data_IF_809497551349
#
_entry.id   IF_809497551349
#
_cell.length_a   1.000
_cell.length_b   1.000
_cell.length_c   1.000
_cell.angle_alpha   90.00
_cell.angle_beta   90.00
_cell.angle_gamma   90.00
#
_symmetry.space_group_name_H-M   'P 1'
#
loop_
_entity.id
_entity.type
_entity.pdbx_description
1 polymer ?
#
# COMPACT_ATOMS: atom_id res chain seq x y z
N UNK A 1 16.82 -20.38 -14.89
CA UNK A 1 16.18 -20.69 -13.74
C UNK A 1 15.01 -20.52 -13.86
N UNK A 2 14.07 -21.61 -13.36
CA UNK A 2 12.93 -21.21 -13.54
C UNK A 2 12.17 -20.06 -12.54
N UNK A 3 11.57 -19.15 -12.74
CA UNK A 3 11.12 -18.10 -11.78
C UNK A 3 9.30 -18.99 -11.42
N UNK A 4 9.51 -19.80 -10.08
CA UNK A 4 8.45 -20.10 -9.60
C UNK A 4 7.62 -18.85 -8.97
N UNK A 5 7.17 -18.11 -9.90
CA UNK A 5 6.16 -17.43 -9.98
C UNK A 5 5.14 -17.62 -8.99
N UNK A 6 4.65 -17.48 -8.01
CA UNK A 6 3.45 -18.43 -7.32
C UNK A 6 2.12 -18.21 -8.13
N UNK A 7 1.32 -18.76 -8.06
CA UNK A 7 0.17 -18.57 -8.90
C UNK A 7 -0.93 -17.91 -7.90
N UNK A 8 -1.50 -17.35 -8.45
CA UNK A 8 -2.71 -16.65 -7.85
C UNK A 8 -3.36 -17.70 -7.09
N UNK A 9 -3.48 -16.91 -5.64
CA UNK A 9 -4.28 -17.43 -4.44
C UNK A 9 -3.09 -18.12 -3.76
N UNK A 10 -1.82 -18.19 -3.88
CA UNK A 10 -0.98 -17.91 -2.32
C UNK A 10 -0.54 -17.12 -1.72
N UNK A 11 -1.31 -16.13 -1.11
CA UNK A 11 -1.33 -15.45 -0.41
C UNK A 11 -1.82 -16.00 0.92
N UNK A 12 -1.29 -15.48 2.14
CA UNK A 12 -1.88 -16.09 3.45
C UNK A 12 -1.94 -14.75 4.40
N UNK A 13 -2.76 -14.65 5.81
CA UNK A 13 -2.97 -13.62 6.48
C UNK A 13 -2.76 -14.71 8.13
N UNK A 14 -1.79 -14.01 8.74
CA UNK A 14 -1.79 -15.23 10.07
C UNK A 14 -2.66 -13.97 11.15
N UNK A 15 -2.60 -12.84 10.46
CA UNK A 15 -3.11 -11.94 11.36
C UNK A 15 -4.11 -10.81 10.98
N UNK A 16 -5.17 -10.86 12.00
CA UNK A 16 -6.83 -10.16 11.47
C UNK A 16 -7.23 -9.26 12.56
N UNK A 17 -7.16 -8.13 11.94
CA UNK A 17 -7.16 -6.75 13.07
C UNK A 17 -8.77 -6.96 13.60
N UNK A 18 -8.55 -7.44 15.14
CA UNK A 18 -9.74 -7.71 16.09
C UNK A 18 -10.72 -6.90 16.09
N UNK A 19 -11.98 -6.99 16.53
CA UNK A 19 -12.83 -5.73 17.55
C UNK A 19 -12.30 -6.45 18.70
N UNK A 20 -11.29 -5.60 19.29
CA UNK A 20 -10.73 -5.60 20.58
C UNK A 20 -10.04 -4.66 20.96
N UNK A 21 -9.72 -4.68 22.43
CA UNK A 21 -8.79 -3.34 23.19
C UNK A 21 -7.26 -3.57 22.64
N UNK A 22 -6.72 -4.68 21.74
CA UNK A 22 -5.60 -3.94 21.00
C UNK A 22 -5.71 -4.95 19.97
N UNK A 23 -6.50 -4.21 19.20
CA UNK A 23 -6.25 -3.93 17.43
C UNK A 23 -4.97 -4.29 16.99
N UNK A 24 -4.66 -4.70 15.81
CA UNK A 24 -3.32 -5.44 15.07
C UNK A 24 -2.81 -4.17 14.60
N UNK A 25 -1.58 -3.43 14.57
CA UNK A 25 -1.35 -2.38 14.06
C UNK A 25 -1.49 -2.62 11.99
N UNK A 26 -1.28 -3.57 11.51
CA UNK A 26 -0.80 -4.34 10.45
C UNK A 26 -1.20 -5.93 10.17
N UNK A 27 -1.80 -5.77 8.71
CA UNK A 27 -1.60 -7.23 8.55
C UNK A 27 -0.44 -7.47 7.77
N UNK A 28 0.13 -8.91 8.04
CA UNK A 28 1.09 -9.50 7.64
C UNK A 28 0.55 -10.49 6.47
N UNK A 29 1.28 -10.38 5.18
CA UNK A 29 1.20 -10.90 3.90
C UNK A 29 2.02 -12.01 3.43
N UNK A 30 1.93 -13.35 3.46
CA UNK A 30 3.07 -14.36 3.18
C UNK A 30 3.15 -15.28 2.53
N UNK A 31 3.95 -15.85 1.52
CA UNK A 31 3.95 -16.47 0.71
C UNK A 31 3.56 -18.14 0.67
N UNK A 32 3.31 -18.31 2.11
CA UNK A 32 2.68 -19.87 2.20
C UNK A 32 2.14 -19.53 3.51
N UNK A 33 0.98 -20.50 3.67
CA UNK A 33 0.21 -20.77 4.89
C UNK A 33 1.36 -20.70 6.02
N UNK A 34 1.31 -19.73 7.36
CA UNK A 34 1.96 -19.85 7.99
C UNK A 34 1.58 -20.97 9.51
N UNK A 35 0.23 -21.23 8.96
CA UNK A 35 0.13 -22.83 9.95
C UNK A 35 0.70 -23.93 9.26
N UNK A 36 0.28 -24.23 8.29
CA UNK A 36 0.83 -25.27 7.86
C UNK A 36 2.36 -25.87 7.31
N UNK A 37 3.19 -24.45 7.38
CA UNK A 37 4.34 -24.27 6.60
C UNK A 37 5.36 -23.15 7.85
N UNK A 38 4.72 -23.28 9.08
CA UNK A 38 5.51 -21.81 10.10
C UNK A 38 7.50 -21.75 10.04
N UNK A 39 8.11 -23.58 9.49
CA UNK A 39 9.27 -23.17 9.72
C UNK A 39 10.07 -22.76 8.47
N UNK A 40 9.42 -22.23 7.32
CA UNK A 40 9.78 -22.22 6.33
C UNK A 40 8.52 -20.32 5.75
N UNK A 41 7.80 -20.48 6.06
CA UNK A 41 6.90 -19.12 5.60
C UNK A 41 7.55 -17.91 6.20
N UNK A 42 7.42 -16.69 4.81
CA UNK A 42 8.32 -15.91 4.94
C UNK A 42 7.08 -14.87 5.15
N UNK A 43 7.34 -13.37 5.82
CA UNK A 43 6.84 -12.12 5.07
C UNK A 43 6.71 -11.74 4.07
N UNK A 44 6.33 -11.55 3.49
CA UNK A 44 6.33 -10.55 2.07
C UNK A 44 6.01 -9.46 2.05
N UNK A 45 5.27 -8.74 2.60
CA UNK A 45 4.53 -7.47 2.85
C UNK A 45 3.60 -7.55 3.70
N UNK A 46 3.40 -6.24 4.28
CA UNK A 46 2.63 -5.89 5.15
C UNK A 46 1.48 -4.79 4.68
N UNK A 47 0.45 -5.08 5.11
CA UNK A 47 -0.63 -3.59 4.91
C UNK A 47 -1.25 -2.86 6.17
N UNK A 48 -0.91 -1.80 6.40
CA UNK A 48 -1.57 -0.76 7.44
C UNK A 48 -2.19 0.05 6.74
N UNK A 49 -3.50 0.31 7.34
CA UNK A 49 -4.60 1.53 7.25
C UNK A 49 -4.11 2.78 8.02
N UNK A 50 -3.92 3.74 7.74
CA UNK A 50 -3.16 4.65 8.18
C UNK A 50 -4.63 5.93 8.47
N UNK A 51 -4.81 6.62 9.14
CA UNK A 51 -6.13 7.50 9.26
C UNK A 51 -5.57 9.24 10.30
N UNK A 52 -5.36 10.23 9.98
CA UNK A 52 -5.13 11.40 11.06
C UNK A 52 -5.90 11.35 12.03
N UNK A 53 -7.14 10.82 11.88
CA UNK A 53 -8.35 11.04 13.17
C UNK A 53 -8.17 9.81 14.06
N UNK A 54 -7.70 8.75 13.51
CA UNK A 54 -7.40 7.78 14.49
C UNK A 54 -8.57 6.26 13.92
N UNK A 55 -9.22 6.69 13.16
CA UNK A 55 -10.54 6.15 12.20
C UNK A 55 -10.38 4.82 11.72
N UNK A 56 -11.45 4.20 11.50
CA UNK A 56 -11.48 2.95 10.99
C UNK A 56 -10.41 1.48 11.16
N UNK A 57 -10.43 1.49 12.70
CA UNK A 57 -9.84 0.70 13.48
C UNK A 57 -10.70 0.74 14.92
N UNK A 58 -10.62 -0.19 15.44
CA UNK A 58 -10.52 -0.25 17.23
C UNK A 58 -9.94 0.42 17.77
N UNK A 59 -9.92 1.23 18.99
CA UNK A 59 -8.87 1.66 19.53
C UNK A 59 -8.78 0.65 21.21
N UNK A 60 -7.07 1.00 20.86
CA UNK A 60 -6.73 0.13 21.55
C UNK A 60 -6.65 0.09 23.43
N UNK A 61 -7.45 1.31 23.89
CA UNK A 61 -8.01 1.90 24.55
C UNK A 61 -9.48 2.57 24.56
N UNK A 62 -10.58 1.68 24.61
CA UNK A 62 -11.50 2.20 24.26
C UNK A 62 -12.12 3.45 25.43
N UNK A 63 -11.48 4.24 26.56
CA UNK A 63 -11.81 4.93 27.17
C UNK A 63 -10.87 6.16 26.47
N UNK A 64 -10.51 6.21 25.63
CA UNK A 64 -9.44 7.49 24.98
C UNK A 64 -9.54 7.58 23.59
N UNK A 65 -10.61 8.13 23.19
CA UNK A 65 -10.98 8.67 21.60
C UNK A 65 -9.17 8.88 20.87
N UNK A 66 -9.00 8.71 19.58
CA UNK A 66 -7.62 8.87 18.94
C UNK A 66 -7.20 8.31 19.24
N UNK A 67 -6.71 7.31 20.11
CA UNK A 67 -5.95 6.21 20.23
C UNK A 67 -5.85 4.67 19.98
N UNK A 68 -5.83 4.71 18.51
CA UNK A 68 -6.00 3.50 17.66
C UNK A 68 -4.73 3.36 16.55
N UNK A 69 -4.88 2.13 16.56
CA UNK A 69 -3.95 1.97 15.63
C UNK A 69 -3.42 2.40 14.34
N UNK A 70 -4.61 3.04 13.52
CA UNK A 70 -4.32 3.72 12.46
C UNK A 70 -3.74 5.17 12.82
N UNK A 71 -4.52 5.82 13.91
CA UNK A 71 -3.44 7.01 14.10
C UNK A 71 -2.31 6.69 14.70
N UNK A 72 -1.96 5.73 15.18
CA UNK A 72 -0.30 5.75 15.52
C UNK A 72 0.24 5.12 14.22
N UNK A 73 -0.35 4.45 13.09
CA UNK A 73 0.20 4.15 11.77
C UNK A 73 0.65 5.76 11.26
N UNK A 74 -0.67 6.33 10.92
CA UNK A 74 -0.41 7.59 10.12
C UNK A 74 0.77 8.48 11.08
N UNK A 75 0.69 9.03 12.21
CA UNK A 75 2.02 9.50 12.81
C UNK A 75 3.63 8.85 12.62
N UNK A 76 3.52 7.17 12.25
CA UNK A 76 4.92 6.67 11.81
C UNK A 76 5.15 6.72 10.79
N UNK A 77 4.16 6.85 9.42
CA UNK A 77 5.05 7.35 7.75
C UNK A 77 5.01 8.16 7.81
N UNK A 78 4.25 9.53 8.60
CA UNK A 78 4.24 11.06 8.71
C UNK A 78 5.82 11.38 8.69
N UNK A 79 6.26 10.76 10.09
CA UNK A 79 7.49 11.42 10.92
C UNK A 79 8.77 10.13 9.94
N UNK A 80 8.46 9.73 9.46
CA UNK A 80 9.17 8.52 8.42
C UNK A 80 9.43 9.33 7.09
N UNK A 81 8.48 9.53 6.54
CA UNK A 81 8.77 9.98 5.21
C UNK A 81 8.55 11.37 4.98
N UNK A 82 7.60 12.18 5.58
CA UNK A 82 7.89 14.10 5.88
C UNK A 82 8.74 14.79 6.31
N UNK A 83 8.98 13.60 7.44
CA UNK A 83 10.48 13.91 8.45
C UNK A 83 9.56 15.30 9.36
N UNK A 84 8.25 15.83 9.28
CA UNK A 84 7.39 17.21 9.82
C UNK A 84 6.07 16.68 10.41
N UNK A 85 5.70 16.10 11.79
CA UNK A 85 4.75 16.14 12.51
C UNK A 85 3.50 16.71 11.95
N UNK A 86 3.84 18.13 11.29
CA UNK A 86 2.55 18.70 10.68
C UNK A 86 2.45 18.86 9.21
N UNK A 87 2.93 18.10 8.65
CA UNK A 87 2.80 17.96 7.32
C UNK A 87 1.91 17.20 6.78
N UNK A 88 1.67 17.39 5.74
CA UNK A 88 0.49 16.51 5.08
C UNK A 88 0.80 15.56 3.96
N UNK A 89 0.49 14.62 3.86
CA UNK A 89 0.71 13.79 2.39
C UNK A 89 -0.03 14.45 1.51
N UNK A 90 0.44 14.47 0.13
CA UNK A 90 -0.46 15.22 -1.01
C UNK A 90 0.17 14.06 -2.35
N UNK A 91 -1.43 13.18 -2.66
CA UNK A 91 -1.23 12.42 -3.63
C UNK A 91 -1.78 13.18 -4.74
N UNK A 92 -0.75 13.24 -6.06
CA UNK A 92 -0.88 13.49 -7.26
C UNK A 92 0.62 14.74 -7.96
N UNK A 93 0.08 15.50 -8.58
CA UNK A 93 0.91 16.47 -9.15
C UNK A 93 0.38 17.56 -9.80
N UNK A 94 0.95 18.94 -9.61
CA UNK A 94 0.51 20.02 -10.69
C UNK A 94 -0.77 20.27 -10.38
N UNK A 95 -1.70 20.71 -10.82
CA UNK A 95 -3.08 20.78 -9.95
C UNK A 95 -3.81 20.02 -9.74
N UNK A 96 -3.33 18.75 -10.06
CA UNK A 96 -4.24 17.45 -9.74
C UNK A 96 -3.41 16.75 -8.48
N UNK A 97 -4.01 17.54 -7.22
CA UNK A 97 -3.19 17.27 -5.93
C UNK A 97 -4.62 17.13 -5.51
N UNK A 98 -4.25 16.48 -3.86
CA UNK A 98 -5.32 16.28 -2.76
C UNK A 98 -4.38 16.10 -1.73
N UNK A 99 -4.89 16.54 -0.45
CA UNK A 99 -4.69 16.07 0.80
C UNK A 99 -4.94 14.68 1.08
N UNK A 100 -3.97 13.90 1.56
CA UNK A 100 -3.78 12.69 2.20
C UNK A 100 -4.52 12.18 3.56
N UNK A 101 -5.83 12.45 3.88
CA UNK A 101 -6.29 12.16 5.70
C UNK A 101 -6.25 10.88 5.71
N UNK A 102 -6.10 10.08 4.38
CA UNK A 102 -6.36 8.70 5.33
C UNK A 102 -5.23 7.98 4.03
N UNK A 103 -5.06 6.62 4.02
CA UNK A 103 -4.44 6.24 3.35
C UNK A 103 -3.77 4.53 3.67
N UNK A 104 -3.94 3.73 3.03
CA UNK A 104 -3.42 2.22 2.99
C UNK A 104 -2.05 2.58 2.65
N UNK A 105 -1.05 1.57 3.58
CA UNK A 105 0.73 1.22 3.59
C UNK A 105 0.47 0.10 2.58
N UNK A 106 1.57 -0.34 2.05
CA UNK A 106 2.19 -1.79 1.59
C UNK A 106 3.55 -1.37 1.96
N UNK A 107 3.97 -2.18 2.64
CA UNK A 107 5.28 -2.44 3.37
C UNK A 107 6.35 -3.47 2.61
N UNK A 108 7.16 -3.50 1.87
CA UNK A 108 7.68 -4.53 1.44
C UNK A 108 8.65 -5.10 2.91
N UNK A 109 8.72 -6.10 2.68
CA UNK A 109 9.86 -7.10 4.17
C UNK A 109 11.30 -6.49 3.53
N UNK A 110 11.98 -5.87 4.06
CA UNK A 110 13.37 -5.45 3.89
C UNK A 110 14.33 -6.37 3.44
N UNK A 111 13.71 -7.40 3.87
CA UNK A 111 15.01 -9.07 3.06
C UNK A 111 14.26 -9.48 1.88
N UNK A 112 13.53 -8.73 1.16
CA UNK A 112 12.81 -9.24 0.20
C UNK A 112 13.31 -8.18 -1.30
N UNK A 113 14.23 -6.93 -1.00
CA UNK A 113 14.96 -6.17 -1.64
C UNK A 113 16.04 -5.96 -0.89
N UNK A 114 17.19 -5.11 -1.84
CA UNK A 114 18.67 -5.03 -1.96
C UNK A 114 18.73 -3.85 -0.75
N UNK A 115 18.92 -2.79 -1.83
CA UNK A 115 19.09 -1.27 -1.71
C UNK A 115 17.99 -0.73 -2.08
N UNK A 116 17.10 -0.66 -2.99
CA UNK A 116 15.96 -0.29 -3.49
C UNK A 116 14.94 -0.88 -4.62
N UNK A 117 13.86 -0.64 -4.38
CA UNK A 117 13.13 -1.49 -5.38
C UNK A 117 13.14 -0.75 -6.30
N UNK A 118 13.23 -1.55 -7.53
CA UNK A 118 12.98 -0.89 -9.04
C UNK A 118 11.54 -0.32 -9.59
N UNK A 119 12.23 1.10 -10.03
CA UNK A 119 11.27 2.35 -10.14
C UNK A 119 10.80 1.60 -11.40
N UNK A 120 9.88 1.73 -12.66
CA UNK A 120 8.92 1.09 -13.42
C UNK A 120 8.72 -0.24 -13.49
N UNK A 121 9.26 -1.17 -12.27
CA UNK A 121 8.84 -2.62 -12.55
C UNK A 121 7.54 -2.01 -11.26
N UNK A 122 7.32 -1.43 -10.71
CA UNK A 122 5.82 -1.87 -10.17
C UNK A 122 4.62 -1.53 -10.36
N UNK A 123 3.97 -2.74 -10.17
CA UNK A 123 2.85 -3.62 -10.89
C UNK A 123 1.49 -3.96 -9.64
N UNK A 124 0.36 -3.67 -9.41
CA UNK A 124 -0.18 -4.04 -8.52
C UNK A 124 -1.54 -3.88 -9.33
N UNK A 125 -1.98 -5.14 -9.61
CA UNK A 125 -3.69 -5.34 -9.57
C UNK A 125 -4.49 -5.71 -8.34
N UNK A 126 -5.38 -4.50 -8.24
CA UNK A 126 -6.63 -5.23 -7.23
C UNK A 126 -8.16 -4.92 -8.33
N UNK A 127 -8.72 -6.52 -7.59
CA UNK A 127 -10.23 -6.35 -8.01
C UNK A 127 -11.21 -5.94 -6.84
N UNK A 128 -12.43 -5.41 -7.12
CA UNK A 128 -13.30 -5.38 -6.26
C UNK A 128 -14.93 -5.57 -7.08
N UNK A 129 -15.87 -4.94 -6.46
CA UNK A 129 -17.52 -5.12 -7.51
C UNK A 129 -17.27 -4.14 -8.55
N UNK A 130 -16.69 -2.78 -8.50
CA UNK A 130 -16.29 -2.16 -9.31
C UNK A 130 -15.24 -2.71 -10.58
N UNK A 131 -14.95 -3.30 -10.74
CA UNK A 131 -14.06 -3.91 -11.81
C UNK A 131 -12.55 -4.26 -10.71
N UNK A 132 -11.53 -3.83 -11.88
CA UNK A 132 -10.11 -4.73 -11.92
C UNK A 132 -9.25 -3.33 -12.52
N UNK A 133 -8.63 -2.30 -11.32
CA UNK A 133 -7.28 -1.40 -11.20
C UNK A 133 -6.02 -2.02 -11.61
N UNK A 134 -5.56 -1.51 -12.30
CA UNK A 134 -4.14 -2.08 -12.83
C UNK A 134 -3.39 -0.75 -12.29
N UNK A 135 -2.00 -0.74 -11.32
CA UNK A 135 -1.54 0.49 -10.73
C UNK A 135 0.05 -0.02 -11.03
N UNK A 136 0.80 1.10 -11.03
CA UNK A 136 1.95 1.16 -11.67
C UNK A 136 2.93 2.80 -11.25
N UNK A 137 4.07 2.65 -11.08
CA UNK A 137 4.53 4.28 -10.73
C UNK A 137 4.81 4.60 -11.78
N UNK A 138 4.66 5.97 -12.49
CA UNK A 138 5.40 7.17 -12.94
C UNK A 138 6.50 7.75 -13.29
N UNK A 139 7.71 6.72 -12.80
CA UNK A 139 8.85 6.84 -13.05
C UNK A 139 9.64 6.90 -14.60
N UNK A 140 8.87 6.45 -15.14
CA UNK A 140 9.39 6.71 -16.77
C UNK A 140 8.79 7.72 -17.47
N UNK A 141 7.93 8.62 -16.79
CA UNK A 141 7.67 9.60 -17.45
C UNK A 141 8.14 10.88 -16.60
N UNK A 142 8.52 10.67 -15.75
CA UNK A 142 9.34 11.90 -14.52
C UNK A 142 10.98 12.21 -15.40
N UNK A 143 11.04 13.22 -15.63
CA UNK A 143 12.22 14.05 -15.74
C UNK A 143 13.27 14.48 -14.84
N UNK A 144 12.79 14.54 -13.88
CA UNK A 144 13.35 14.91 -12.44
C UNK A 144 12.86 14.27 -11.53
N UNK A 145 13.44 13.76 -10.69
CA UNK A 145 14.00 13.28 -9.12
C UNK A 145 12.53 14.12 -8.14
N UNK A 146 11.42 13.51 -7.61
CA UNK A 146 10.66 13.92 -6.67
C UNK A 146 11.10 13.92 -5.54
N UNK A 147 11.31 14.38 -4.55
CA UNK A 147 11.40 13.95 -3.00
C UNK A 147 10.39 14.18 -2.35
N UNK A 148 10.39 13.69 -1.22
CA UNK A 148 9.68 13.30 0.39
C UNK A 148 10.30 13.40 1.55
N UNK A 149 10.45 14.78 2.37
CA UNK A 149 12.18 14.64 2.78
C UNK A 149 13.54 14.52 2.74
N UNK A 150 13.73 13.64 2.39
CA UNK A 150 14.95 12.70 2.39
C UNK A 150 14.89 11.40 1.20
N UNK A 151 13.25 11.39 1.07
CA UNK A 151 13.16 9.83 0.25
C UNK A 151 12.41 10.43 -0.98
N UNK A 152 13.14 9.39 -2.22
CA UNK A 152 12.70 9.76 -3.45
C UNK A 152 11.21 8.51 -3.85
N UNK A 153 10.51 9.66 -4.46
CA UNK A 153 8.76 9.35 -4.50
C UNK A 153 8.60 9.21 -5.78
N UNK A 154 7.93 8.65 -6.00
CA UNK A 154 7.51 9.04 -7.39
C UNK A 154 5.53 8.20 -7.44
N UNK A 155 4.91 8.99 -8.26
CA UNK A 155 3.23 9.13 -8.32
C UNK A 155 2.91 7.02 -8.64
N UNK A 156 2.10 7.12 -7.84
CA UNK A 156 0.97 5.80 -8.38
C UNK A 156 0.14 6.23 -9.37
N UNK A 157 0.21 5.24 -10.48
CA UNK A 157 -0.78 5.57 -11.75
C UNK A 157 -1.84 4.31 -12.39
N UNK A 158 -2.61 5.07 -12.60
CA UNK A 158 -3.57 3.04 -13.64
C UNK A 158 -2.36 3.44 -15.17
N UNK A 159 -1.79 2.27 -15.03
CA UNK A 159 -0.91 1.75 -16.18
C UNK A 159 -0.12 0.21 -15.57
N UNK A 160 0.67 0.46 -16.74
CA UNK A 160 1.82 -0.96 -16.65
C UNK A 160 3.13 -0.90 -16.63
N UNK A 161 3.79 -1.40 -16.10
CA UNK A 161 5.53 -1.72 -16.11
C UNK A 161 5.94 0.52 -16.19
N UNK A 162 5.35 0.82 -15.50
CA UNK A 162 6.06 2.35 -15.40
C UNK A 162 5.13 3.41 -16.65
N UNK A 163 3.72 2.75 -17.36
CA UNK A 163 3.57 3.39 -18.33
C UNK A 163 1.91 3.72 -18.22
N UNK A 164 1.26 4.89 -17.87
CA UNK A 164 -0.05 5.10 -18.11
C UNK A 164 -0.88 5.03 -19.13
N UNK A 165 -2.03 4.12 -18.65
CA UNK A 165 -3.09 3.93 -19.63
C UNK A 165 -3.55 5.08 -20.39
N UNK A 166 -3.91 6.30 -19.73
CA UNK A 166 -4.16 7.05 -20.73
C UNK A 166 -3.83 8.36 -19.73
N UNK A 167 -3.15 9.65 -20.77
CA UNK A 167 -2.53 10.90 -20.08
C UNK A 167 -1.98 10.74 -18.99
N UNK A 168 -1.85 11.01 -17.80
CA UNK A 168 -1.44 11.06 -16.94
C UNK A 168 -1.57 10.04 -15.49
N UNK A 169 -2.98 9.32 -16.34
CA UNK A 169 -2.98 8.20 -15.18
C UNK A 169 -3.43 8.20 -14.03
N UNK A 170 -3.98 9.40 -13.92
CA UNK A 170 -4.98 10.02 -12.39
C UNK A 170 -5.96 10.37 -12.38
N UNK A 171 -6.63 10.39 -11.26
CA UNK A 171 -8.33 11.05 -11.14
C UNK A 171 -8.04 12.35 -11.35
N UNK A 172 -8.62 13.41 -12.40
CA UNK A 172 -8.31 14.93 -11.78
C UNK A 172 -8.84 15.39 -10.83
N UNK A 173 -9.87 14.70 -9.87
CA UNK A 173 -10.50 15.45 -8.77
C UNK A 173 -10.33 14.31 -7.46
N UNK A 174 -9.25 13.61 -7.55
CA UNK A 174 -8.94 12.64 -6.64
C UNK A 174 -7.52 12.73 -6.63
N UNK A 175 -6.74 12.92 -7.05
CA UNK A 175 -5.39 13.16 -7.36
C UNK A 175 -4.76 11.68 -7.98
N UNK A 176 -3.51 11.66 -7.39
CA UNK A 176 -3.15 9.92 -8.01
C UNK A 176 -3.43 8.92 -7.16
N UNK A 177 -2.98 7.37 -7.51
CA UNK A 177 -3.46 6.35 -6.92
C UNK A 177 -2.62 6.60 -5.51
N UNK A 178 -1.96 7.10 -5.14
CA UNK A 178 -0.73 6.55 -4.36
C UNK A 178 0.41 7.53 -4.28
N UNK A 179 1.56 7.36 -3.97
CA UNK A 179 3.39 7.33 -4.08
C UNK A 179 3.60 6.35 -3.79
N UNK A 180 4.69 5.91 -4.50
CA UNK A 180 5.74 4.90 -4.19
C UNK A 180 7.22 5.49 -4.19
N UNK A 181 7.78 4.59 -2.97
CA UNK A 181 8.86 5.20 -2.26
C UNK A 181 9.57 4.15 -2.36
N UNK A 182 10.66 3.53 -3.21
CA UNK A 182 11.41 2.85 -3.45
C UNK A 182 12.74 2.69 -2.84
N UNK A 183 13.02 3.25 -2.30
CA UNK A 183 14.46 3.45 -1.45
C UNK A 183 14.19 2.48 0.39
N UNK A 184 12.47 2.66 0.67
CA UNK A 184 11.71 2.27 1.80
C UNK A 184 10.89 1.09 1.74
N UNK A 185 10.79 0.43 0.05
CA UNK A 185 10.35 -0.39 -0.03
C UNK A 185 8.61 -0.06 0.31
N UNK A 186 7.94 1.05 0.34
CA UNK A 186 6.62 1.50 0.60
C UNK A 186 5.91 2.19 -0.39
N UNK A 187 4.71 1.73 -0.63
CA UNK A 187 3.88 2.40 -1.25
C UNK A 187 2.87 2.61 -0.23
N UNK A 188 1.72 3.97 -0.61
CA UNK A 188 1.24 4.72 0.13
C UNK A 188 -0.13 4.44 -0.79
N UNK A 189 -0.94 4.07 -0.93
CA UNK A 189 -2.42 3.89 -1.50
C UNK A 189 -3.30 4.95 -1.18
N UNK A 190 -4.04 5.55 -2.16
CA UNK A 190 -5.34 6.67 -2.15
C UNK A 190 -6.12 6.52 -2.29
N UNK A 191 -7.01 5.62 -0.85
CA UNK A 191 -8.09 5.13 -0.91
C UNK A 191 -9.57 6.01 -1.71
N UNK A 192 -9.63 6.91 -1.97
CA UNK A 192 -10.38 7.48 -2.78
C UNK A 192 -10.45 7.28 -4.04
N UNK A 193 -9.16 7.79 -4.43
CA UNK A 193 -9.33 7.34 -5.73
C UNK A 193 -9.23 6.01 -6.29
N UNK A 194 -9.26 4.89 -5.40
CA UNK A 194 -9.16 3.58 -5.41
C UNK A 194 -10.87 3.15 -5.52
N UNK A 195 -11.48 3.71 -4.29
CA UNK A 195 -12.67 3.77 -4.13
C UNK A 195 -13.83 4.04 -5.51
N UNK A 196 -13.54 5.30 -6.03
CA UNK A 196 -14.14 5.86 -7.47
C UNK A 196 -14.24 4.64 -7.94
N UNK A 197 -12.62 3.97 -8.76
CA UNK A 197 -12.55 3.44 -9.66
C UNK A 197 -13.14 2.00 -9.57
N UNK A 198 -13.35 1.09 -8.32
CA UNK A 198 -13.75 -0.36 -8.14
C UNK A 198 -14.74 -0.17 -7.32
N UNK A 199 -15.16 0.54 -6.41
CA UNK A 199 -15.82 0.94 -5.44
C UNK A 199 -15.19 0.16 -3.99
N UNK A 200 -13.94 0.06 -3.69
CA UNK A 200 -13.25 -0.73 -2.68
C UNK A 200 -13.37 0.37 -1.94
N UNK A 201 -14.41 0.53 -0.87
CA UNK A 201 -14.08 1.53 0.34
C UNK A 201 -13.11 1.66 1.53
N UNK A 202 -12.83 2.35 1.45
CA UNK A 202 -12.30 2.35 2.90
C UNK A 202 -13.15 3.35 4.28
N UNK A 203 -13.77 2.19 5.40
CA UNK A 203 -14.36 2.11 6.61
C UNK A 203 -13.86 3.47 7.43
N UNK A 204 -14.38 4.85 7.54
CA UNK A 204 -13.65 5.43 8.69
C UNK A 204 -14.13 5.66 9.70
N UNK A 205 -15.63 5.32 9.97
CA UNK A 205 -16.31 4.74 11.32
C UNK A 205 -15.12 4.39 12.38
N UNK A 206 -15.77 5.21 13.74
CA UNK A 206 -14.83 4.96 15.15
C UNK A 206 -15.08 3.72 15.44
N UNK A 207 -14.60 2.87 16.08
CA UNK A 207 -14.17 1.67 16.24
C UNK A 207 -15.32 0.69 15.43
N UNK A 208 -15.04 0.53 13.91
CA UNK A 208 -14.76 -0.47 13.36
C UNK A 208 -14.27 -1.42 13.61
N UNK A 209 -14.59 -2.85 12.88
CA UNK A 209 -14.08 -4.04 13.13
C UNK A 209 -12.44 -4.04 12.54
N UNK A 210 -11.57 -2.79 12.00
CA UNK A 210 -10.28 -3.06 11.67
C UNK A 210 -10.32 -3.92 9.96
N UNK A 211 -11.01 -3.90 9.80
CA UNK A 211 -11.24 -4.63 8.27
C UNK A 211 -10.50 -4.12 6.98
N UNK A 212 -10.36 -2.72 7.26
CA UNK A 212 -9.25 -2.04 6.08
C UNK A 212 -8.43 -2.87 5.47
N UNK A 213 -7.69 -3.17 6.07
CA UNK A 213 -6.44 -3.63 5.71
C UNK A 213 -6.97 -5.54 4.93
N UNK A 214 -8.13 -6.29 5.62
CA UNK A 214 -7.95 -7.14 5.24
C UNK A 214 -8.99 -7.32 3.70
N UNK A 215 -10.10 -5.83 3.62
CA UNK A 215 -10.29 -5.67 2.61
C UNK A 215 -9.42 -5.56 1.14
N UNK A 216 -8.66 -4.89 1.15
CA UNK A 216 -7.16 -4.46 0.45
C UNK A 216 -6.64 -5.56 0.31
N UNK A 217 -6.19 -6.69 1.49
CA UNK A 217 -6.07 -8.36 0.68
C UNK A 217 -6.23 -8.42 0.30
N UNK A 218 -7.79 -8.80 0.80
CA UNK A 218 -8.74 -9.63 -0.72
C UNK A 218 -8.79 -9.33 -1.90
N UNK A 219 -8.50 -7.82 -2.53
CA UNK A 219 -9.07 -7.22 -3.41
C UNK A 219 -7.37 -7.13 -4.43
N UNK A 220 -6.52 -7.48 -3.52
CA UNK A 220 -5.15 -7.85 -4.12
C UNK A 220 -5.32 -9.48 -5.07
N UNK A 221 -5.64 -9.81 -3.70
CA UNK A 221 -5.84 -11.50 -3.92
C UNK A 221 -6.35 -11.86 -4.90
N UNK A 222 -7.95 -11.36 -5.42
CA UNK A 222 -9.02 -11.12 -6.63
C UNK A 222 -8.50 -10.60 -7.91
N UNK A 223 -7.22 -9.81 -7.74
CA UNK A 223 -6.97 -8.90 -8.18
C UNK A 223 -6.13 -9.78 -9.61
N UNK A 224 -5.18 -10.61 -8.58
CA UNK A 224 -4.51 -11.24 -8.94
C UNK A 224 -2.88 -11.42 -8.74
N UNK A 225 -2.42 -9.91 -9.27
CA UNK A 225 -0.81 -9.89 -9.11
C UNK A 225 -0.37 -8.82 -8.26
N UNK A 226 0.72 -8.61 -7.49
CA UNK A 226 1.51 -7.99 -6.64
C UNK A 226 2.95 -7.99 -7.34
N UNK A 227 3.71 -6.82 -8.02
CA UNK A 227 5.38 -7.15 -8.62
C UNK A 227 5.91 -6.42 -8.42
N UNK A 228 6.90 -6.72 -7.93
CA UNK A 228 8.22 -5.32 -7.58
C UNK A 228 9.62 -6.48 -7.87
N UNK A 229 10.33 -5.45 -8.51
CA UNK A 229 11.63 -5.72 -8.47
C UNK A 229 12.65 -4.79 -7.96
N UNK A 230 13.83 -5.74 -7.65
CA UNK A 230 14.88 -4.69 -6.53
C UNK A 230 15.66 -4.45 -8.05
N UNK A 231 16.46 -3.43 -7.68
CA UNK A 231 17.52 -2.48 -8.52
C UNK A 231 18.60 -3.58 -8.87
N UNK A 232 18.94 -4.64 -8.12
CA UNK A 232 20.40 -5.49 -8.40
C UNK A 232 19.32 -6.29 -9.55
N UNK A 233 20.17 -6.99 -10.03
CA UNK A 233 20.04 -7.96 -10.77
C UNK A 233 19.71 -9.47 -10.83
N UNK A 234 19.85 -9.35 -9.19
CA UNK A 234 19.72 -11.19 -8.82
C UNK A 234 17.72 -10.84 -8.74
N UNK A 235 17.45 -11.50 -9.56
CA UNK A 235 15.84 -11.62 -9.97
C UNK A 235 15.11 -11.79 -8.60
N UNK A 236 14.78 -11.32 -7.76
CA UNK A 236 14.21 -11.81 -6.79
C UNK A 236 12.65 -10.93 -7.67
N UNK A 237 11.96 -11.31 -8.68
CA UNK A 237 10.64 -11.45 -9.28
C UNK A 237 9.69 -12.02 -8.55
N UNK A 238 9.11 -10.66 -7.57
CA UNK A 238 8.30 -11.21 -6.84
C UNK A 238 6.50 -11.09 -7.49
N UNK A 239 6.90 -11.81 -8.03
CA UNK A 239 5.48 -12.30 -8.88
C UNK A 239 4.36 -12.54 -8.12
N UNK A 240 3.76 -12.04 -7.61
CA UNK A 240 1.80 -12.30 -6.46
C UNK A 240 0.94 -12.63 -7.51
#
# INVERSE_FOLDING_TARGET
>A
GSSNAPTLGNFFTSSVQVNGSSGDFYLSVFHQDPITSASTTEVQFDIAYCDNLGSGSAYYNAGVTGKSPTLTNFGQYRALILEDENADFKFGSGTNVVTGSHFYALSVERARYKESLFPGTFNLHISHSGGTLKLTDNSKDVLVNTFLGSTKVYQVISGSNGTAFSSDGYSPTLGSYGLFLPDIGTILLNPQAISESIQLEASRSNNSDGLNEESLYDAIKLGGSFQLNSQETVSSDFVF
#
